data_IF_729390395838
#
_entry.id   IF_729390395838
#
_cell.length_a   1.000
_cell.length_b   1.000
_cell.length_c   1.000
_cell.angle_alpha   90.00
_cell.angle_beta   90.00
_cell.angle_gamma   90.00
#
_symmetry.space_group_name_H-M   'P 1'
#
loop_
_entity.id
_entity.type
_entity.pdbx_description
1 polymer ?
#
# COMPACT_ATOMS: atom_id res chain seq x y z
N UNK A 1 19.93 27.34 -1.94
CA UNK A 1 18.74 27.18 -1.54
C UNK A 1 18.02 26.78 -2.74
N UNK A 2 18.44 25.13 -3.72
CA UNK A 2 17.85 25.11 -4.51
C UNK A 2 17.42 23.19 -3.67
N UNK A 3 16.09 23.46 -4.00
CA UNK A 3 15.12 22.37 -3.60
C UNK A 3 15.93 20.84 -3.60
N UNK A 4 15.86 20.33 -2.26
CA UNK A 4 16.46 18.97 -2.53
C UNK A 4 15.04 18.01 -2.63
N UNK A 5 15.28 17.74 -3.83
CA UNK A 5 14.23 16.53 -4.78
C UNK A 5 14.27 15.33 -3.46
N UNK A 6 13.47 15.04 -3.01
CA UNK A 6 13.49 14.44 -1.79
C UNK A 6 13.82 12.80 -2.46
N UNK A 7 14.83 12.32 -1.68
CA UNK A 7 15.60 10.99 -2.14
C UNK A 7 14.77 9.82 -1.35
N UNK A 8 13.43 9.75 -1.65
CA UNK A 8 12.51 8.83 -1.47
C UNK A 8 13.68 7.81 -2.46
N UNK A 9 14.07 6.86 -2.05
CA UNK A 9 14.52 5.25 -3.20
C UNK A 9 13.28 5.28 -3.75
N UNK A 10 13.37 6.01 -4.89
CA UNK A 10 12.51 5.94 -6.31
C UNK A 10 12.55 4.71 -6.57
N UNK A 11 11.01 4.06 -6.43
CA UNK A 11 10.70 2.41 -6.94
C UNK A 11 11.35 2.70 -8.57
N UNK A 12 12.16 1.24 -9.09
CA UNK A 12 12.70 1.34 -10.32
C UNK A 12 11.72 1.49 -11.33
N UNK A 13 10.38 1.30 -10.59
CA UNK A 13 8.89 1.28 -11.90
C UNK A 13 8.91 2.72 -12.19
N UNK A 14 8.70 3.45 -11.12
CA UNK A 14 8.60 4.88 -10.96
C UNK A 14 9.47 5.97 -11.68
N UNK A 15 10.70 5.47 -11.68
CA UNK A 15 12.29 6.18 -12.29
C UNK A 15 12.12 5.84 -14.36
N UNK A 16 11.57 4.61 -14.44
CA UNK A 16 11.01 4.00 -15.57
C UNK A 16 10.08 4.76 -16.01
N UNK A 17 8.78 5.28 -15.48
CA UNK A 17 7.99 6.13 -15.99
C UNK A 17 8.59 7.20 -16.22
N UNK A 18 8.78 7.89 -15.34
CA UNK A 18 9.48 9.36 -16.05
C UNK A 18 10.52 9.26 -17.41
N UNK A 19 11.53 8.73 -17.17
CA UNK A 19 12.20 8.29 -18.16
C UNK A 19 11.17 7.65 -19.49
N UNK A 20 10.16 7.43 -19.07
CA UNK A 20 9.40 6.77 -20.56
C UNK A 20 8.97 8.47 -20.95
N UNK A 21 8.31 9.14 -20.28
CA UNK A 21 7.67 10.11 -20.25
C UNK A 21 8.74 11.22 -20.76
N UNK A 22 9.69 11.46 -20.30
CA UNK A 22 10.82 12.14 -20.93
C UNK A 22 11.43 12.12 -22.71
N UNK A 23 11.20 10.60 -22.43
CA UNK A 23 11.79 10.34 -24.08
C UNK A 23 10.33 10.77 -24.85
N UNK A 24 9.18 10.35 -24.52
CA UNK A 24 7.72 10.84 -25.30
C UNK A 24 7.99 12.41 -25.61
N UNK A 25 8.22 13.30 -24.39
CA UNK A 25 7.82 14.67 -24.30
C UNK A 25 9.10 14.71 -25.65
N UNK A 26 9.94 14.24 -25.09
CA UNK A 26 11.26 14.73 -26.23
C UNK A 26 11.29 14.23 -28.09
N UNK A 27 10.36 13.54 -28.23
CA UNK A 27 10.24 12.89 -29.53
C UNK A 27 9.10 13.57 -29.80
N UNK A 28 8.15 13.78 -28.87
CA UNK A 28 7.33 15.40 -29.29
C UNK A 28 7.72 16.83 -29.64
N UNK A 29 8.92 16.55 -29.06
CA UNK A 29 9.28 18.11 -29.52
C UNK A 29 10.04 18.18 -30.77
N UNK A 30 11.02 17.24 -30.96
CA UNK A 30 11.51 16.53 -32.41
C UNK A 30 10.64 16.62 -33.37
N UNK A 31 9.81 16.04 -33.37
CA UNK A 31 8.85 15.93 -34.29
C UNK A 31 6.98 16.80 -34.29
N UNK A 32 7.69 17.94 -33.64
CA UNK A 32 6.33 18.97 -33.20
C UNK A 32 5.90 19.53 -34.44
N UNK A 33 6.63 20.02 -35.66
CA UNK A 33 5.69 20.13 -37.03
C UNK A 33 5.02 19.53 -37.47
N UNK A 34 5.27 18.22 -37.25
CA UNK A 34 4.63 16.62 -37.89
C UNK A 34 2.91 17.46 -36.69
N UNK A 35 3.04 17.48 -35.08
CA UNK A 35 1.83 17.53 -34.31
C UNK A 35 1.06 19.12 -34.30
N UNK A 36 1.62 20.16 -35.24
CA UNK A 36 1.37 21.54 -35.50
C UNK A 36 0.47 21.25 -36.85
N UNK A 37 0.70 20.56 -37.53
CA UNK A 37 -0.01 20.01 -38.88
C UNK A 37 -1.65 20.67 -38.80
N UNK A 38 -2.22 21.78 -39.09
CA UNK A 38 -3.53 21.54 -39.10
C UNK A 38 -4.43 20.45 -39.89
N UNK A 39 -5.27 19.50 -38.87
CA UNK A 39 -6.27 18.94 -39.60
C UNK A 39 -7.51 19.17 -39.33
N UNK A 40 -8.34 18.75 -40.30
CA UNK A 40 -9.72 19.24 -40.43
C UNK A 40 -10.54 17.58 -39.46
N UNK A 41 -11.00 17.97 -38.19
CA UNK A 41 -11.63 17.84 -36.85
C UNK A 41 -13.31 17.07 -37.28
N UNK A 42 -13.29 16.17 -37.33
CA UNK A 42 -15.23 16.52 -37.71
C UNK A 42 -15.38 15.54 -35.82
N UNK A 43 -16.10 16.36 -35.45
CA UNK A 43 -16.70 16.08 -33.38
C UNK A 43 -18.23 15.61 -34.20
N UNK A 44 -18.32 15.18 -34.91
CA UNK A 44 -19.74 14.53 -34.85
C UNK A 44 -21.22 15.72 -34.99
N UNK A 45 -20.60 16.89 -34.88
CA UNK A 45 -21.44 17.96 -34.38
C UNK A 45 -21.25 18.93 -34.98
N UNK A 46 -19.65 19.64 -35.15
CA UNK A 46 -19.19 20.47 -35.42
C UNK A 46 -17.83 20.03 -35.95
N UNK A 47 -16.91 20.73 -37.47
CA UNK A 47 -16.07 20.79 -38.27
C UNK A 47 -15.13 22.20 -37.44
N UNK A 48 -14.03 21.55 -36.91
CA UNK A 48 -13.31 22.34 -36.58
C UNK A 48 -11.64 21.96 -37.31
N UNK A 49 -10.80 23.31 -37.77
CA UNK A 49 -9.63 23.06 -38.11
C UNK A 49 -8.55 23.46 -36.92
N UNK A 50 -8.29 22.44 -36.48
CA UNK A 50 -7.09 21.92 -35.27
C UNK A 50 -6.33 21.25 -35.61
N UNK A 51 -4.52 21.07 -35.09
CA UNK A 51 -3.96 20.61 -35.29
C UNK A 51 -4.09 19.47 -34.27
N UNK A 52 -4.40 18.58 -34.60
CA UNK A 52 -5.24 16.99 -34.38
C UNK A 52 -3.87 16.86 -32.86
N UNK A 53 -2.78 16.79 -33.46
CA UNK A 53 -1.66 16.11 -33.25
C UNK A 53 -1.14 16.75 -31.71
N UNK A 54 -1.37 18.48 -31.70
CA UNK A 54 -1.96 18.68 -30.04
C UNK A 54 -2.95 18.66 -29.45
N UNK A 55 -3.69 18.53 -29.55
CA UNK A 55 -4.90 17.68 -29.01
C UNK A 55 -5.11 16.19 -28.49
N UNK A 56 -4.01 15.81 -29.20
CA UNK A 56 -4.04 14.05 -28.62
C UNK A 56 -2.88 13.97 -27.41
N UNK A 57 -1.72 15.35 -27.94
CA UNK A 57 -0.63 15.58 -27.06
C UNK A 57 -1.19 15.61 -25.95
N UNK A 58 -2.05 17.00 -25.54
CA UNK A 58 -2.34 17.30 -24.43
C UNK A 58 -3.60 15.92 -23.57
N UNK A 59 -4.05 15.59 -24.33
CA UNK A 59 -5.45 14.59 -24.37
C UNK A 59 -4.28 13.52 -23.48
N UNK A 60 -3.66 12.57 -23.87
CA UNK A 60 -2.93 11.89 -23.29
C UNK A 60 -1.45 12.29 -22.28
N UNK A 61 -1.45 13.86 -22.05
CA UNK A 61 -0.79 14.06 -20.91
C UNK A 61 -1.93 14.13 -19.99
N UNK A 62 -2.78 14.62 -19.67
CA UNK A 62 -3.68 14.71 -19.27
C UNK A 62 -4.10 13.57 -18.30
N UNK A 63 -4.37 12.70 -19.13
CA UNK A 63 -4.24 10.82 -18.79
C UNK A 63 -3.70 10.18 -18.32
N UNK A 64 -2.25 10.54 -18.52
CA UNK A 64 -0.81 9.86 -17.70
C UNK A 64 -0.87 10.94 -16.41
N UNK A 65 -0.75 12.29 -16.23
CA UNK A 65 -1.29 12.92 -15.12
C UNK A 65 -1.95 12.88 -13.76
N UNK A 66 -3.29 12.13 -14.45
CA UNK A 66 -4.28 11.84 -13.68
C UNK A 66 -3.90 10.25 -12.60
N UNK A 67 -3.44 9.30 -14.23
CA UNK A 67 -2.41 7.82 -13.79
C UNK A 67 -1.44 8.23 -12.39
N UNK A 68 -0.70 9.16 -12.92
CA UNK A 68 0.31 9.17 -11.63
C UNK A 68 -0.79 9.36 -10.49
N UNK A 69 -1.20 10.46 -10.48
CA UNK A 69 -1.73 10.89 -9.09
C UNK A 69 -2.50 9.59 -8.46
N UNK A 70 -3.83 8.59 -9.36
CA UNK A 70 -4.39 7.75 -8.73
C UNK A 70 -3.54 6.37 -8.44
N UNK A 71 -2.48 6.36 -8.82
CA UNK A 71 -1.27 5.43 -8.28
C UNK A 71 -0.58 5.85 -7.34
N UNK A 72 -0.29 7.08 -6.89
CA UNK A 72 0.42 7.94 -5.92
C UNK A 72 -0.78 7.85 -4.50
N UNK A 73 -2.17 7.44 -5.12
CA UNK A 73 -2.71 7.69 -4.01
C UNK A 73 -2.62 6.02 -3.76
N UNK A 74 -2.99 5.01 -4.65
CA UNK A 74 -3.04 3.73 -4.50
C UNK A 74 -1.59 3.35 -3.64
N UNK A 75 -0.34 4.09 -3.81
CA UNK A 75 0.73 3.54 -3.14
C UNK A 75 0.64 3.72 -1.53
N UNK A 76 -0.02 5.51 -1.39
CA UNK A 76 -0.10 5.29 0.28
C UNK A 76 -1.28 4.73 0.71
N UNK A 77 -2.42 3.98 0.21
CA UNK A 77 -3.26 3.48 0.50
C UNK A 77 -2.63 1.94 1.31
N UNK A 78 -1.65 1.25 0.83
CA UNK A 78 -0.92 0.00 1.04
C UNK A 78 -0.29 0.32 1.92
N UNK A 79 0.28 1.06 2.23
CA UNK A 79 1.42 1.62 3.51
C UNK A 79 0.44 1.82 4.79
N UNK A 80 -0.35 2.67 4.81
CA UNK A 80 -1.65 3.06 5.89
C UNK A 80 -1.92 1.42 5.90
N UNK A 81 -2.42 0.52 4.98
CA UNK A 81 -2.93 -1.04 5.51
C UNK A 81 -1.84 -1.83 6.17
N UNK A 82 -0.32 -1.42 6.07
CA UNK A 82 0.76 -2.23 6.45
C UNK A 82 0.55 -1.85 8.19
N UNK A 83 0.40 -0.81 8.42
CA UNK A 83 0.19 -0.33 10.15
C UNK A 83 -0.95 -0.59 10.01
N UNK A 84 -1.80 -0.98 9.86
CA UNK A 84 -3.50 -1.72 10.29
C UNK A 84 -3.17 -3.24 10.76
N UNK A 85 -2.61 -3.37 9.60
CA UNK A 85 -1.98 -4.73 10.07
C UNK A 85 -1.19 -5.45 11.05
N UNK A 86 -0.05 -4.84 11.03
CA UNK A 86 0.52 -4.62 12.50
C UNK A 86 0.25 -4.14 13.89
N UNK A 87 -1.09 -3.81 13.86
CA UNK A 87 -1.69 -3.25 14.99
C UNK A 87 -2.93 -4.36 14.90
N UNK A 88 -3.13 -4.84 13.95
CA UNK A 88 -4.39 -5.83 14.70
C UNK A 88 -3.59 -7.11 15.28
N UNK A 89 -2.29 -7.71 14.35
CA UNK A 89 -1.55 -8.87 14.98
C UNK A 89 -0.99 -8.47 16.31
N UNK A 90 -0.55 -7.80 16.59
CA UNK A 90 -0.22 -6.99 17.94
C UNK A 90 -1.27 -7.24 18.85
N UNK A 91 -2.67 -6.42 18.47
CA UNK A 91 -3.86 -7.21 19.42
C UNK A 91 -4.08 -8.63 19.92
N UNK A 92 -4.28 -9.25 18.17
CA UNK A 92 -4.44 -10.71 18.09
C UNK A 92 -3.55 -11.22 19.10
N UNK A 93 -2.16 -11.15 19.33
CA UNK A 93 -1.12 -11.71 20.20
C UNK A 93 -1.17 -11.37 21.23
N UNK A 94 -1.90 -10.35 22.00
CA UNK A 94 -1.72 -9.28 23.31
C UNK A 94 -3.25 -10.61 23.74
N UNK A 95 -4.29 -10.60 22.90
CA UNK A 95 -5.56 -11.28 23.54
C UNK A 95 -5.10 -13.09 23.37
N UNK A 96 -4.33 -13.48 22.64
CA UNK A 96 -3.66 -14.79 22.74
C UNK A 96 -2.88 -15.22 24.11
N UNK A 97 -2.23 -14.08 24.04
CA UNK A 97 -1.40 -13.99 25.05
C UNK A 97 -2.14 -14.17 26.50
N UNK A 98 -3.02 -13.63 26.94
CA UNK A 98 -3.68 -13.38 28.05
C UNK A 98 -4.50 -14.60 28.08
N UNK A 99 -5.11 -15.23 26.85
CA UNK A 99 -5.76 -16.33 27.29
C UNK A 99 -4.83 -17.80 27.72
N UNK A 100 -3.68 -17.46 26.86
CA UNK A 100 -2.37 -18.46 27.37
C UNK A 100 -2.26 -18.20 28.60
N UNK A 101 -1.77 -17.21 29.41
CA UNK A 101 -1.76 -16.98 30.63
C UNK A 101 -3.00 -17.69 31.76
N UNK A 102 -4.20 -17.60 31.14
CA UNK A 102 -5.21 -17.98 32.44
C UNK A 102 -5.70 -19.49 32.09
N UNK A 103 -4.74 -20.17 31.03
CA UNK A 103 -5.00 -21.44 30.91
C UNK A 103 -3.55 -22.17 31.35
N UNK A 104 -2.98 -21.06 31.70
CA UNK A 104 -1.37 -22.33 32.51
C UNK A 104 -2.02 -21.93 33.71
N UNK A 105 -2.65 -20.90 34.20
CA UNK A 105 -3.14 -20.67 35.71
C UNK A 105 -4.23 -21.85 36.09
N UNK A 106 -5.02 -21.98 35.06
CA UNK A 106 -6.04 -22.82 35.51
C UNK A 106 -5.77 -24.24 35.24
N UNK A 107 -4.83 -24.56 34.96
CA UNK A 107 -3.44 -25.98 35.01
C UNK A 107 -2.95 -26.04 35.93
N UNK A 108 -2.10 -24.64 36.66
CA UNK A 108 -1.59 -24.68 37.70
C UNK A 108 -2.35 -24.77 39.40
N UNK A 109 -3.39 -24.26 38.92
CA UNK A 109 -4.39 -24.40 40.06
C UNK A 109 -5.13 -26.20 39.98
N UNK A 110 -5.04 -26.55 39.03
CA UNK A 110 -5.85 -27.61 39.07
C UNK A 110 -4.93 -28.98 39.84
N UNK A 111 -3.45 -28.51 39.28
CA UNK A 111 -1.81 -29.23 39.77
C UNK A 111 -2.18 -29.25 41.22
N UNK A 112 -2.15 -28.33 41.49
CA UNK A 112 -2.54 -28.17 43.10
C UNK A 112 -3.03 -28.35 43.79
N UNK A 113 -4.27 -28.55 43.38
CA UNK A 113 -5.66 -28.91 43.87
C UNK A 113 -5.56 -30.32 44.20
N UNK A 114 -5.12 -31.21 43.14
CA UNK A 114 -4.70 -32.66 43.27
C UNK A 114 -3.76 -33.04 43.82
N UNK A 115 -2.89 -32.73 43.70
CA UNK A 115 -1.16 -32.51 45.42
C UNK A 115 -2.14 -32.31 46.55
N UNK A 116 -2.60 -31.28 46.67
CA UNK A 116 -3.40 -31.24 48.19
C UNK A 116 -4.14 -32.09 48.53
N UNK A 117 -4.94 -32.75 47.66
CA UNK A 117 -5.84 -33.85 47.88
C UNK A 117 -5.03 -35.51 47.72
N UNK A 118 -4.14 -35.51 47.43
CA UNK A 118 -3.12 -36.66 47.10
C UNK A 118 -2.51 -36.19 49.52
N UNK A 119 -2.31 -35.49 49.02
CA UNK A 119 -1.15 -34.89 50.23
C UNK A 119 -2.01 -35.12 51.78
N UNK A 120 -3.51 -34.93 51.78
CA UNK A 120 -4.15 -35.04 52.38
C UNK A 120 -4.66 -36.81 52.51
N UNK A 121 -4.94 -37.47 51.33
CA UNK A 121 -4.93 -38.63 51.79
C UNK A 121 -4.06 -39.53 52.24
N UNK A 122 -2.52 -39.13 51.94
CA UNK A 122 -1.70 -39.62 52.51
C UNK A 122 -1.64 -39.53 54.33
N UNK A 123 -1.77 -38.30 54.68
CA UNK A 123 -2.04 -38.03 55.98
C UNK A 123 -3.19 -38.75 56.88
N UNK A 124 -4.49 -38.71 56.25
CA UNK A 124 -5.19 -40.04 56.47
C UNK A 124 -4.81 -41.57 56.78
N UNK A 125 -4.19 -41.35 56.05
CA UNK A 125 -3.31 -43.33 55.94
C UNK A 125 -2.23 -43.34 56.81
N UNK A 126 -1.52 -42.38 56.78
CA UNK A 126 -0.26 -42.33 57.67
C UNK A 126 -0.50 -42.23 59.01
N UNK A 127 -1.58 -41.73 59.52
CA UNK A 127 -2.11 -42.08 61.18
C UNK A 127 -1.59 -41.08 62.25
N UNK A 128 -2.10 -40.16 61.88
CA UNK A 128 -1.98 -39.23 62.70
C UNK A 128 -3.52 -38.66 63.43
#
# INVERSE_FOLDING_TARGET
MIAGVPQAAMRPRTVLILVLLALIGLFALLNWRSFTTPANLDFLIARIEAPLGVLMLIAVGVLVIVFLLLLAKAEIAMLLESRKVAREMENLRRLAAEAESSRVESLRAALHGELAEINRKLDIIIGK
#
